data_IF_762628357407
#
_entry.id   IF_762628357407
#
_cell.length_a   1.000
_cell.length_b   1.000
_cell.length_c   1.000
_cell.angle_alpha   90.00
_cell.angle_beta   90.00
_cell.angle_gamma   90.00
#
_symmetry.space_group_name_H-M   'P 1'
#
loop_
_entity.id
_entity.type
_entity.pdbx_description
1 polymer ?
#
# COMPACT_ATOMS: atom_id res chain seq x y z
N UNK A 1 21.17 26.87 10.03
CA UNK A 1 21.13 25.74 8.88
C UNK A 1 19.30 25.66 8.23
N UNK A 2 19.17 26.07 7.50
CA UNK A 2 17.51 26.47 7.08
C UNK A 2 16.86 25.19 7.22
N UNK A 3 16.05 25.25 7.99
CA UNK A 3 15.20 24.02 8.43
C UNK A 3 14.27 23.54 6.83
N UNK A 4 14.36 22.47 6.87
CA UNK A 4 14.21 21.72 5.55
C UNK A 4 12.62 21.59 6.05
N UNK A 5 12.05 22.19 5.40
CA UNK A 5 10.17 22.45 5.29
C UNK A 5 9.46 21.05 5.12
N UNK A 6 8.32 20.40 6.12
CA UNK A 6 7.64 19.12 6.03
C UNK A 6 7.08 19.28 4.19
N UNK A 7 6.66 20.68 4.10
CA UNK A 7 6.05 20.78 2.52
C UNK A 7 6.90 20.84 1.64
N UNK A 8 8.35 20.86 1.89
CA UNK A 8 9.19 20.20 0.16
C UNK A 8 9.37 18.40 0.78
N UNK A 9 9.40 18.03 1.57
CA UNK A 9 9.34 16.90 1.26
C UNK A 9 8.04 15.61 1.08
N UNK A 10 6.88 16.41 1.07
CA UNK A 10 5.50 15.95 0.63
C UNK A 10 5.22 16.13 -0.55
N UNK A 11 6.30 16.99 -1.31
CA UNK A 11 6.05 17.60 -2.54
C UNK A 11 6.06 16.19 -3.58
N UNK A 12 7.76 14.96 -3.02
CA UNK A 12 7.48 13.70 -4.02
C UNK A 12 6.15 12.91 -4.14
N UNK A 13 6.04 12.44 -2.39
CA UNK A 13 4.73 11.19 -2.53
C UNK A 13 4.07 11.87 -3.47
N UNK A 14 2.95 13.59 -3.26
CA UNK A 14 2.27 13.77 -3.94
C UNK A 14 2.24 13.81 -5.56
N UNK A 15 3.71 14.09 -5.88
CA UNK A 15 4.00 13.96 -7.59
C UNK A 15 3.89 13.17 -7.80
N UNK A 16 4.85 11.18 -6.91
CA UNK A 16 4.53 10.53 -7.78
C UNK A 16 3.39 9.73 -7.76
N UNK A 17 2.37 10.16 -6.75
CA UNK A 17 1.28 9.22 -6.62
C UNK A 17 0.16 10.14 -7.40
N UNK A 18 0.47 11.11 -7.71
CA UNK A 18 -0.46 12.23 -9.49
C UNK A 18 0.07 10.85 -10.70
N UNK A 19 1.56 10.78 -10.37
CA UNK A 19 2.35 10.36 -11.98
C UNK A 19 1.78 8.79 -11.83
N UNK A 20 1.88 8.13 -10.75
CA UNK A 20 1.25 6.63 -10.66
C UNK A 20 -0.11 6.75 -10.87
N UNK A 21 -1.60 7.37 -10.56
CA UNK A 21 -2.74 7.37 -10.73
C UNK A 21 -2.67 7.58 -11.85
N UNK A 22 -2.25 8.71 -12.62
CA UNK A 22 -2.51 8.70 -14.72
C UNK A 22 -1.62 6.98 -14.98
N UNK A 23 -0.61 6.44 -14.96
CA UNK A 23 -0.11 5.41 -15.37
C UNK A 23 -1.13 4.32 -15.43
N UNK A 24 -1.92 4.55 -14.04
CA UNK A 24 -2.64 3.12 -13.83
C UNK A 24 -4.11 3.66 -14.83
N UNK A 25 -4.66 4.83 -14.97
CA UNK A 25 -5.61 5.50 -16.03
C UNK A 25 -5.12 4.47 -17.42
N UNK A 26 -4.19 4.98 -17.19
CA UNK A 26 -3.45 4.64 -19.12
C UNK A 26 -3.25 2.76 -19.07
N UNK A 27 -3.70 1.94 -18.11
CA UNK A 27 -3.13 0.78 -18.11
C UNK A 27 -4.53 0.01 -18.32
N UNK A 28 -6.09 1.01 -17.42
CA UNK A 28 -7.20 0.53 -17.51
C UNK A 28 -7.74 0.88 -19.10
N UNK A 29 -7.26 1.92 -19.75
CA UNK A 29 -7.28 2.46 -20.71
C UNK A 29 -6.74 0.90 -22.06
N UNK A 30 -5.94 0.67 -21.83
CA UNK A 30 -5.73 -0.38 -22.74
C UNK A 30 -5.75 -1.50 -22.45
N UNK A 31 -6.64 -1.77 -21.40
CA UNK A 31 -7.80 -2.92 -21.17
C UNK A 31 -8.96 -2.79 -21.55
N UNK A 32 -9.33 -1.76 -22.72
CA UNK A 32 -10.58 -1.45 -23.64
C UNK A 32 -10.14 -2.20 -25.14
N UNK A 33 -8.44 -2.85 -25.09
CA UNK A 33 -8.07 -2.78 -26.42
C UNK A 33 -8.08 -1.55 -27.25
N UNK A 34 -7.95 -0.11 -26.60
CA UNK A 34 -8.14 0.72 -27.62
C UNK A 34 -6.42 1.22 -28.30
N UNK A 35 -5.84 0.16 -27.56
CA UNK A 35 -4.25 0.53 -28.00
C UNK A 35 -3.28 -0.51 -28.18
N UNK A 36 -2.83 -1.23 -29.32
CA UNK A 36 -2.40 -2.22 -30.30
C UNK A 36 -0.81 -1.99 -29.49
N UNK A 37 -0.36 -3.24 -29.46
CA UNK A 37 1.05 -3.87 -28.69
C UNK A 37 1.32 -2.89 -27.80
N UNK A 38 0.43 -2.94 -26.71
CA UNK A 38 0.78 -1.88 -25.14
C UNK A 38 1.55 -2.68 -24.38
N UNK A 39 2.59 -2.16 -24.23
CA UNK A 39 3.22 -2.95 -23.34
C UNK A 39 3.42 -2.69 -21.73
N UNK A 40 1.77 -4.27 -21.58
CA UNK A 40 1.24 -3.79 -20.40
C UNK A 40 2.00 -3.92 -19.13
N UNK A 41 3.03 -5.34 -19.33
CA UNK A 41 3.77 -5.70 -17.88
C UNK A 41 4.82 -4.56 -17.51
N UNK A 42 5.44 -3.93 -18.73
CA UNK A 42 5.99 -2.92 -18.34
C UNK A 42 5.73 -1.75 -17.56
N UNK A 43 4.46 -1.45 -18.45
CA UNK A 43 3.77 -0.24 -17.98
C UNK A 43 3.19 -0.19 -16.30
N UNK A 44 2.55 -1.84 -16.00
CA UNK A 44 2.14 -2.27 -14.75
C UNK A 44 2.86 -2.07 -13.85
N UNK A 45 4.57 -2.42 -13.96
CA UNK A 45 5.99 -2.68 -13.09
C UNK A 45 5.66 -1.42 -12.70
N UNK A 46 5.98 -0.73 -13.75
CA UNK A 46 6.27 1.22 -13.13
C UNK A 46 5.18 1.60 -12.21
N UNK A 47 3.94 1.47 -12.92
CA UNK A 47 2.60 1.66 -11.88
C UNK A 47 3.00 1.51 -10.37
N UNK A 48 3.10 -0.15 -10.45
CA UNK A 48 3.24 -0.52 -8.69
C UNK A 48 4.43 0.03 -8.23
N UNK A 49 5.42 0.32 -8.70
CA UNK A 49 6.83 0.34 -8.44
C UNK A 49 6.80 2.05 -7.35
N UNK A 50 6.02 2.89 -8.52
CA UNK A 50 5.96 4.40 -8.31
C UNK A 50 4.60 4.55 -7.15
N UNK A 51 3.93 3.49 -7.13
CA UNK A 51 2.63 3.60 -5.79
C UNK A 51 2.99 3.22 -4.55
N UNK A 52 4.18 2.05 -4.83
CA UNK A 52 4.48 1.77 -3.48
C UNK A 52 5.70 2.42 -2.53
N UNK A 53 6.44 2.49 -3.60
CA UNK A 53 7.76 3.26 -3.51
C UNK A 53 7.95 5.09 -3.28
N UNK A 54 6.80 5.06 -4.66
CA UNK A 54 7.32 6.77 -4.76
C UNK A 54 6.04 7.72 -3.99
N UNK A 55 4.62 6.79 -3.80
CA UNK A 55 3.83 7.27 -3.18
C UNK A 55 4.06 6.50 -1.10
N UNK A 56 3.39 5.72 -1.62
CA UNK A 56 3.14 5.08 0.29
C UNK A 56 4.25 5.46 1.10
N UNK A 57 5.39 4.39 0.49
CA UNK A 57 6.78 4.55 1.42
C UNK A 57 7.33 6.06 1.52
N UNK A 58 7.32 6.76 0.90
CA UNK A 58 7.74 8.26 1.18
C UNK A 58 6.59 8.99 1.94
N UNK A 59 5.44 8.80 1.63
CA UNK A 59 4.71 9.54 2.64
C UNK A 59 4.83 9.20 4.23
N UNK A 60 5.06 7.56 4.07
CA UNK A 60 5.02 7.27 5.80
C UNK A 60 6.48 7.47 6.05
N UNK A 61 7.06 7.67 5.58
CA UNK A 61 8.78 7.92 5.89
C UNK A 61 8.68 9.99 6.63
N UNK A 62 8.52 10.41 5.37
CA UNK A 62 7.76 11.84 6.15
C UNK A 62 6.94 11.89 6.79
N UNK A 63 6.39 11.27 7.51
CA UNK A 63 5.20 11.05 8.60
C UNK A 63 6.10 11.15 9.97
N UNK A 64 6.56 9.87 9.86
CA UNK A 64 7.91 9.20 10.72
C UNK A 64 8.38 10.28 10.89
N UNK A 65 9.41 10.25 10.20
CA UNK A 65 10.22 11.75 10.56
C UNK A 65 9.91 13.24 10.82
N UNK A 66 8.83 13.39 10.22
CA UNK A 66 8.19 14.77 11.23
C UNK A 66 7.64 15.03 12.21
N UNK A 67 6.93 13.44 12.70
CA UNK A 67 6.23 13.57 14.28
C UNK A 67 6.81 12.55 15.06
N UNK A 68 7.60 11.63 14.90
CA UNK A 68 8.44 10.88 15.71
C UNK A 68 10.33 10.73 15.71
N UNK A 69 10.45 12.18 15.18
CA UNK A 69 11.87 12.61 15.43
C UNK A 69 11.86 14.15 16.15
N UNK A 70 12.96 14.58 16.13
CA UNK A 70 13.29 16.04 15.62
C UNK A 70 13.43 16.75 14.22
N UNK A 71 12.69 16.13 13.07
CA UNK A 71 12.12 16.77 12.04
C UNK A 71 13.67 15.47 11.04
N UNK A 72 14.13 16.15 9.88
CA UNK A 72 15.01 15.63 9.47
C UNK A 72 16.17 16.19 9.19
N UNK A 73 17.23 15.08 9.72
CA UNK A 73 18.45 16.23 9.21
C UNK A 73 19.21 15.89 8.37
N UNK A 74 20.22 16.56 7.86
CA UNK A 74 20.74 16.40 6.48
C UNK A 74 21.36 15.28 6.17
N UNK A 75 21.61 14.35 6.55
CA UNK A 75 22.18 12.89 5.92
C UNK A 75 20.98 12.31 6.25
N UNK A 76 19.82 12.07 6.44
CA UNK A 76 18.52 11.78 6.70
C UNK A 76 18.03 12.32 4.94
N UNK A 77 18.00 13.04 5.48
CA UNK A 77 17.65 14.29 2.91
C UNK A 77 18.11 14.26 2.59
N UNK A 78 19.48 13.74 2.50
CA UNK A 78 20.03 13.51 1.38
C UNK A 78 19.62 12.00 0.88
N UNK A 79 19.74 11.15 1.92
CA UNK A 79 19.12 9.73 1.52
C UNK A 79 17.83 9.30 1.28
N UNK A 80 17.04 10.58 1.79
CA UNK A 80 15.54 10.67 1.72
C UNK A 80 15.29 11.22 -0.45
N UNK A 81 16.14 11.63 -0.64
CA UNK A 81 16.68 12.24 -2.05
C UNK A 81 17.04 11.59 -3.26
N UNK A 82 17.73 10.92 -2.72
CA UNK A 82 18.62 9.77 -3.59
C UNK A 82 17.28 8.43 -3.45
N UNK A 83 16.11 8.22 -3.01
CA UNK A 83 15.34 7.23 -3.11
C UNK A 83 14.62 8.26 -4.12
N UNK A 84 14.58 9.55 -3.78
CA UNK A 84 13.38 10.06 -4.98
C UNK A 84 14.05 10.12 -6.71
N UNK A 85 15.59 10.21 -6.82
CA UNK A 85 15.69 9.76 -7.86
C UNK A 85 16.14 8.42 -8.40
N UNK A 86 15.72 7.08 -7.36
CA UNK A 86 15.60 5.94 -7.53
C UNK A 86 14.55 6.07 -8.68
N UNK A 87 13.51 6.22 -7.77
CA UNK A 87 11.90 6.25 -7.89
C UNK A 87 11.59 6.92 -9.13
N UNK A 88 12.34 7.97 -9.71
CA UNK A 88 12.30 8.61 -10.95
C UNK A 88 12.94 7.61 -11.92
N UNK A 89 13.76 7.38 -11.50
CA UNK A 89 14.83 6.38 -12.67
C UNK A 89 13.55 4.73 -12.98
N UNK A 90 13.47 4.02 -11.47
CA UNK A 90 12.41 3.14 -12.12
C UNK A 90 11.11 3.72 -12.61
N UNK A 91 10.16 4.92 -12.51
CA UNK A 91 9.22 5.25 -13.38
C UNK A 91 9.39 4.66 -14.83
N UNK A 92 10.58 5.41 -15.29
CA UNK A 92 10.87 5.35 -16.55
C UNK A 92 11.60 4.77 -17.12
N UNK A 93 12.20 3.83 -16.27
CA UNK A 93 13.22 2.64 -17.02
C UNK A 93 12.25 1.03 -16.77
N UNK A 94 11.10 0.98 -16.23
CA UNK A 94 10.07 -0.12 -16.06
C UNK A 94 9.22 0.26 -17.64
N UNK A 95 8.96 1.18 -17.89
CA UNK A 95 8.31 1.72 -19.21
C UNK A 95 9.06 1.33 -20.35
N UNK A 96 10.24 1.79 -20.38
CA UNK A 96 11.18 1.23 -21.50
C UNK A 96 11.82 -0.04 -21.70
N UNK A 97 11.82 -0.74 -20.36
CA UNK A 97 12.77 -2.23 -20.33
C UNK A 97 12.41 -2.95 -19.87
N UNK A 98 11.20 -2.71 -19.03
CA UNK A 98 10.42 -3.84 -18.02
C UNK A 98 11.45 -4.10 -16.65
N UNK A 99 11.67 -5.53 -16.64
CA UNK A 99 12.69 -5.84 -15.90
C UNK A 99 14.18 -6.26 -16.44
N UNK A 100 14.73 -5.26 -16.13
CA UNK A 100 16.38 -5.29 -16.93
C UNK A 100 17.33 -4.89 -15.75
N UNK A 101 18.46 -4.12 -16.38
CA UNK A 101 19.80 -4.21 -15.69
C UNK A 101 19.92 -2.84 -14.47
N UNK A 102 19.33 -1.69 -15.54
CA UNK A 102 19.18 -0.47 -14.36
C UNK A 102 17.60 -0.52 -14.12
N UNK A 103 16.60 -1.25 -14.15
CA UNK A 103 15.23 -1.45 -13.38
C UNK A 103 15.78 -2.45 -12.04
N UNK A 104 16.49 -2.93 -12.30
CA UNK A 104 16.86 -4.44 -11.23
C UNK A 104 18.30 -3.40 -10.37
N UNK A 105 18.82 -2.96 -10.49
CA UNK A 105 20.02 -1.96 -10.02
C UNK A 105 19.28 -1.15 -9.36
N UNK A 106 18.88 0.08 -9.48
CA UNK A 106 17.96 1.01 -8.46
C UNK A 106 16.78 0.57 -7.77
N UNK A 107 16.50 -0.94 -8.25
CA UNK A 107 15.52 -1.21 -7.51
C UNK A 107 16.21 -1.87 -5.98
N UNK A 108 17.14 -2.45 -6.28
CA UNK A 108 18.39 -3.03 -5.59
C UNK A 108 19.14 -1.39 -4.67
N UNK A 109 19.57 -0.75 -5.45
CA UNK A 109 20.16 1.07 -4.63
C UNK A 109 19.15 1.75 -3.90
N UNK A 110 17.71 1.36 -4.41
CA UNK A 110 16.19 2.13 -2.90
C UNK A 110 16.57 1.46 -2.73
N UNK A 111 16.42 -0.02 -2.10
CA UNK A 111 16.01 -1.02 -0.69
C UNK A 111 17.17 -0.82 -0.10
N UNK A 112 18.69 -0.40 0.02
CA UNK A 112 19.83 -0.41 0.33
C UNK A 112 19.44 1.06 1.27
N UNK A 113 19.46 2.02 0.28
CA UNK A 113 19.16 3.54 0.62
C UNK A 113 17.90 3.38 1.85
N UNK A 114 16.51 2.83 1.65
CA UNK A 114 16.02 2.55 2.38
C UNK A 114 16.27 1.77 3.92
N UNK A 115 17.20 1.08 3.66
CA UNK A 115 17.91 0.62 5.02
C UNK A 115 18.21 1.74 5.98
N UNK A 116 19.25 2.56 5.39
CA UNK A 116 19.77 3.15 6.08
C UNK A 116 19.12 4.49 6.31
N UNK A 117 17.97 4.43 5.77
CA UNK A 117 17.03 5.48 6.04
C UNK A 117 16.07 5.37 7.32
N UNK A 118 15.85 3.71 7.20
CA UNK A 118 14.94 3.52 8.45
C UNK A 118 15.92 2.93 9.74
N UNK A 119 17.14 3.23 9.37
CA UNK A 119 18.46 2.55 10.86
C UNK A 119 18.29 4.09 11.21
N UNK A 120 18.70 5.14 10.44
CA UNK A 120 18.44 6.94 11.11
C UNK A 120 17.43 6.63 11.95
N UNK A 121 16.17 6.67 11.04
CA UNK A 121 14.83 6.72 12.05
C UNK A 121 14.49 5.88 13.26
N UNK A 122 15.01 4.55 13.30
CA UNK A 122 15.33 3.82 14.65
C UNK A 122 16.00 4.75 15.50
N UNK A 123 17.42 5.11 15.43
CA UNK A 123 18.01 5.84 16.50
C UNK A 123 17.45 6.78 17.19
N UNK A 124 17.03 7.78 16.24
CA UNK A 124 16.31 9.12 16.74
C UNK A 124 14.80 9.16 16.94
N UNK A 125 14.32 7.55 16.96
CA UNK A 125 12.91 8.05 17.31
C UNK A 125 12.25 8.81 18.88
N UNK A 126 11.36 9.55 19.05
CA UNK A 126 10.76 9.54 19.97
C UNK A 126 9.37 9.77 20.14
N UNK A 127 9.05 9.68 21.22
CA UNK A 127 7.12 9.36 21.28
C UNK A 127 7.27 8.63 22.67
N UNK A 128 5.39 8.07 22.33
CA UNK A 128 4.80 7.36 23.31
C UNK A 128 5.39 5.86 23.09
N UNK A 129 5.95 5.01 24.48
CA UNK A 129 6.83 3.68 24.27
C UNK A 129 6.08 2.94 22.92
N UNK A 130 4.46 2.45 23.49
CA UNK A 130 3.65 2.00 22.17
C UNK A 130 3.77 2.13 21.11
N UNK A 131 3.69 3.55 20.58
CA UNK A 131 3.67 3.79 19.09
C UNK A 131 5.63 3.65 18.78
N UNK A 132 6.33 4.01 19.22
CA UNK A 132 8.14 3.50 19.37
C UNK A 132 7.97 2.04 18.74
N UNK A 133 7.32 1.21 20.16
CA UNK A 133 7.33 -0.37 19.39
C UNK A 133 6.83 -0.79 17.77
N UNK A 134 5.72 0.31 18.14
CA UNK A 134 4.98 -0.50 16.57
C UNK A 134 5.59 0.15 15.64
N UNK A 135 6.64 0.97 15.79
CA UNK A 135 7.42 1.94 14.00
C UNK A 135 8.75 0.75 14.28
N UNK A 136 9.30 0.56 15.36
CA UNK A 136 9.93 -0.73 15.16
C UNK A 136 10.09 -2.06 14.81
N UNK A 137 9.22 -2.30 15.35
CA UNK A 137 8.26 -3.73 14.72
C UNK A 137 8.12 -3.04 12.96
N UNK A 138 7.41 -2.37 12.64
CA UNK A 138 7.68 -2.19 11.33
C UNK A 138 8.95 -1.70 10.20
N UNK A 139 9.84 -1.14 11.22
CA UNK A 139 11.00 -1.29 10.05
C UNK A 139 11.85 -2.42 10.42
N UNK A 140 11.65 -3.78 11.34
CA UNK A 140 11.97 -5.27 11.38
C UNK A 140 11.20 -5.70 10.06
N UNK A 141 10.05 -5.80 9.99
CA UNK A 141 9.16 -6.07 8.51
C UNK A 141 10.13 -5.23 7.43
N UNK A 142 10.25 -4.09 7.43
CA UNK A 142 10.75 -3.61 6.35
C UNK A 142 11.99 -4.42 6.09
N UNK A 143 13.03 -4.81 6.73
CA UNK A 143 14.27 -5.79 6.05
C UNK A 143 13.61 -7.45 6.68
N UNK A 144 12.55 -7.89 7.18
CA UNK A 144 12.05 -9.15 6.59
C UNK A 144 11.22 -9.28 5.39
N UNK A 145 10.80 -8.06 4.62
CA UNK A 145 9.82 -7.82 3.37
C UNK A 145 11.10 -7.86 2.16
N UNK A 146 12.38 -7.31 2.57
CA UNK A 146 13.58 -7.72 1.47
C UNK A 146 13.94 -8.95 1.20
N UNK A 147 13.97 -9.75 1.84
CA UNK A 147 13.47 -11.93 1.87
C UNK A 147 13.29 -12.00 0.09
N UNK A 148 12.09 -11.42 0.03
CA UNK A 148 11.63 -11.55 -1.09
C UNK A 148 12.31 -11.06 -2.65
N UNK A 149 12.47 -9.90 -2.22
CA UNK A 149 13.31 -9.85 -3.43
C UNK A 149 14.73 -10.25 -4.23
N UNK A 150 15.62 -10.42 -2.61
CA UNK A 150 16.72 -11.23 -2.85
C UNK A 150 16.50 -12.65 -2.90
N UNK A 151 15.39 -13.61 -2.73
CA UNK A 151 15.01 -14.43 -3.64
C UNK A 151 15.04 -14.63 -4.65
N UNK A 152 14.33 -13.85 -5.60
CA UNK A 152 14.05 -13.52 -6.83
C UNK A 152 15.39 -13.90 -7.64
N UNK A 153 16.82 -12.80 -7.44
CA UNK A 153 17.69 -12.75 -8.54
C UNK A 153 18.23 -14.56 -8.59
N UNK A 154 18.40 -15.11 -7.39
CA UNK A 154 18.96 -16.79 -7.70
C UNK A 154 17.54 -17.48 -7.95
N UNK A 155 16.30 -17.04 -7.98
CA UNK A 155 15.49 -17.70 -8.95
C UNK A 155 15.24 -17.79 -10.29
N UNK A 156 15.59 -16.42 -10.40
CA UNK A 156 15.84 -16.04 -12.21
C UNK A 156 16.74 -16.51 -12.72
N UNK A 157 18.17 -16.90 -12.11
CA UNK A 157 19.34 -17.22 -12.48
C UNK A 157 19.04 -18.84 -13.01
N UNK A 158 18.62 -19.54 -12.09
CA UNK A 158 18.06 -20.87 -11.75
C UNK A 158 16.93 -21.05 -12.79
N UNK A 159 16.34 -20.30 -13.45
CA UNK A 159 15.06 -20.29 -14.25
C UNK A 159 14.02 -20.77 -14.09
N UNK A 160 13.47 -20.74 -12.38
CA UNK A 160 12.46 -20.75 -11.83
C UNK A 160 11.05 -19.82 -11.67
N UNK A 161 11.05 -18.91 -13.28
CA UNK A 161 10.16 -17.74 -13.12
C UNK A 161 8.74 -18.69 -13.10
N UNK A 162 8.42 -19.70 -13.20
CA UNK A 162 7.23 -20.65 -13.27
C UNK A 162 7.17 -20.86 -12.19
N UNK A 163 7.96 -21.19 -11.13
CA UNK A 163 7.94 -21.80 -9.85
C UNK A 163 6.87 -21.50 -8.71
N UNK A 164 6.10 -22.19 -8.21
CA UNK A 164 5.82 -21.45 -6.78
C UNK A 164 6.13 -20.60 -6.57
N UNK A 165 7.60 -21.27 -5.53
CA UNK A 165 8.66 -20.23 -5.14
C UNK A 165 8.63 -18.72 -5.64
N UNK A 166 8.71 -18.70 -7.01
CA UNK A 166 9.08 -17.20 -7.51
C UNK A 166 7.98 -16.39 -6.99
N UNK A 167 6.78 -17.03 -7.47
CA UNK A 167 5.52 -16.36 -6.88
C UNK A 167 5.31 -15.35 -5.66
N UNK A 168 5.69 -17.19 -4.45
CA UNK A 168 5.81 -16.45 -3.28
C UNK A 168 6.50 -15.49 -2.98
N UNK A 169 7.94 -16.12 -3.55
CA UNK A 169 9.20 -14.58 -3.33
C UNK A 169 7.84 -13.34 -3.58
N UNK A 170 7.49 -12.65 -4.48
CA UNK A 170 6.75 -11.62 -4.94
C UNK A 170 5.43 -11.78 -3.41
N UNK A 171 4.92 -12.35 -3.00
CA UNK A 171 3.96 -12.23 -2.22
C UNK A 171 4.88 -12.29 -0.84
N UNK A 172 5.46 -12.25 -0.34
CA UNK A 172 6.22 -12.41 0.57
C UNK A 172 6.69 -11.03 0.92
N UNK A 173 7.38 -10.30 0.03
CA UNK A 173 7.51 -9.17 -0.22
C UNK A 173 6.48 -7.73 -0.28
N UNK A 174 5.34 -8.23 -1.14
CA UNK A 174 4.47 -7.54 -1.58
C UNK A 174 3.30 -7.81 0.60
N UNK A 175 3.68 -8.83 1.25
CA UNK A 175 2.22 -8.70 2.21
C UNK A 175 2.96 -8.29 2.99
N UNK A 176 4.62 -8.38 3.60
CA UNK A 176 4.91 -7.74 4.54
C UNK A 176 5.79 -6.58 4.44
N UNK A 177 5.69 -5.50 3.33
CA UNK A 177 6.10 -4.81 3.39
C UNK A 177 4.21 -3.79 3.59
N UNK A 178 2.99 -3.62 2.72
CA UNK A 178 1.95 -3.29 3.26
C UNK A 178 1.49 -3.87 4.25
N UNK A 179 0.96 -5.17 4.81
CA UNK A 179 0.63 -5.44 5.82
C UNK A 179 1.52 -5.63 7.29
N UNK A 180 2.88 -5.70 6.86
CA UNK A 180 3.84 -5.69 7.80
C UNK A 180 4.51 -4.29 8.48
N UNK A 181 5.00 -3.75 7.40
CA UNK A 181 5.88 -2.22 7.75
C UNK A 181 4.68 -1.05 7.65
N UNK A 182 3.91 -1.16 6.33
CA UNK A 182 3.30 0.03 6.40
C UNK A 182 2.28 0.31 7.35
N UNK A 183 1.37 -0.75 7.48
CA UNK A 183 0.35 -1.32 8.23
C UNK A 183 0.45 -0.63 9.52
N UNK A 184 2.05 -1.34 10.27
CA UNK A 184 2.40 -1.03 11.35
C UNK A 184 2.20 0.12 11.67
N UNK A 185 3.53 1.39 10.80
CA UNK A 185 3.62 2.68 10.54
C UNK A 185 2.11 3.65 10.52
N UNK A 186 1.63 2.87 9.86
CA UNK A 186 0.37 3.80 9.63
C UNK A 186 -0.63 3.93 10.87
N UNK A 187 -0.89 2.70 11.73
CA UNK A 187 -0.90 2.52 12.97
C UNK A 187 -0.30 3.32 14.17
N UNK A 188 1.00 3.40 13.99
CA UNK A 188 1.92 4.08 14.68
C UNK A 188 1.25 5.88 14.68
N UNK A 189 1.37 5.82 13.56
CA UNK A 189 0.73 7.38 13.31
C UNK A 189 -0.73 7.96 13.57
N UNK A 190 -1.92 7.21 13.21
CA UNK A 190 -3.09 6.94 13.79
C UNK A 190 -3.18 7.13 15.03
N UNK A 191 -2.83 6.35 15.71
CA UNK A 191 -2.90 6.51 17.27
C UNK A 191 -1.73 7.36 17.79
N UNK A 192 -0.92 8.12 17.77
CA UNK A 192 -0.42 9.43 17.93
C UNK A 192 -1.34 10.40 17.90
N UNK A 193 -1.98 10.35 16.62
CA UNK A 193 -2.70 11.29 16.50
C UNK A 193 -4.28 11.54 16.89
N UNK A 194 -4.56 10.35 17.55
CA UNK A 194 -5.94 10.08 18.49
C UNK A 194 -5.79 9.74 19.45
N UNK A 195 -4.71 9.80 19.81
CA UNK A 195 -3.96 9.73 21.67
C UNK A 195 -4.48 8.20 22.01
N UNK A 196 -4.59 7.03 21.21
CA UNK A 196 -4.99 5.87 21.65
C UNK A 196 -3.83 4.90 22.05
N UNK A 197 -4.19 4.88 23.38
CA UNK A 197 -3.08 4.16 23.70
C UNK A 197 -2.81 2.28 23.62
N UNK A 198 -1.96 1.26 23.66
CA UNK A 198 -2.30 0.04 23.46
C UNK A 198 -1.58 -0.66 24.24
N UNK A 199 -2.02 -1.61 24.79
CA UNK A 199 -1.41 -2.66 25.82
C UNK A 199 -0.07 -3.19 24.75
N UNK A 200 0.71 -3.95 25.63
CA UNK A 200 1.36 -5.17 25.16
C UNK A 200 1.16 -6.21 24.68
N UNK A 201 0.32 -6.86 25.18
CA UNK A 201 -0.60 -7.83 24.36
C UNK A 201 -1.25 -7.71 23.05
N UNK A 202 -2.00 -6.49 23.02
CA UNK A 202 -2.67 -6.36 22.01
C UNK A 202 -1.63 -5.75 20.93
N UNK A 203 -0.79 -4.98 21.10
CA UNK A 203 0.95 -5.18 20.30
C UNK A 203 1.25 -6.59 20.00
N UNK A 204 1.92 -7.11 20.88
CA UNK A 204 1.53 -8.41 20.48
C UNK A 204 0.84 -9.66 19.39
N UNK A 205 -0.61 -9.48 19.76
CA UNK A 205 -1.75 -10.04 18.89
C UNK A 205 -1.64 -8.81 17.54
N UNK A 206 -1.61 -7.99 17.40
CA UNK A 206 -1.80 -7.61 16.14
C UNK A 206 -0.22 -7.73 15.19
N UNK A 207 1.06 -7.75 15.92
CA UNK A 207 2.22 -8.41 15.03
C UNK A 207 2.48 -9.74 14.75
N UNK A 208 1.57 -10.58 15.33
CA UNK A 208 1.42 -11.98 15.46
C UNK A 208 0.51 -12.16 14.27
N UNK A 209 -0.78 -11.84 14.10
CA UNK A 209 -1.84 -11.71 13.22
C UNK A 209 -1.36 -11.27 11.60
N UNK A 210 -0.34 -10.18 11.88
CA UNK A 210 0.35 -9.95 10.70
C UNK A 210 1.18 -11.19 9.56
N UNK A 211 2.15 -11.88 10.80
CA UNK A 211 3.02 -13.18 10.41
C UNK A 211 1.97 -14.03 10.01
N UNK A 212 0.92 -14.26 10.78
CA UNK A 212 -0.08 -15.84 10.34
C UNK A 212 -0.73 -15.73 9.27
N UNK A 213 -1.22 -13.99 8.92
CA UNK A 213 -1.82 -13.67 7.59
C UNK A 213 -1.38 -13.91 5.96
N UNK A 214 0.13 -13.88 6.24
CA UNK A 214 0.54 -14.24 5.37
C UNK A 214 0.58 -15.67 4.64
N UNK A 215 -0.22 -16.70 5.53
CA UNK A 215 -0.48 -18.08 4.95
C UNK A 215 -1.77 -18.07 4.45
N UNK A 216 -2.39 -17.09 3.81
CA UNK A 216 -3.62 -17.05 2.82
C UNK A 216 -2.87 -16.51 1.55
N UNK A 217 -1.30 -16.02 1.15
CA UNK A 217 -0.94 -15.85 0.06
C UNK A 217 -0.46 -16.77 0.39
N UNK A 218 0.65 -17.72 1.14
CA UNK A 218 0.80 -18.95 0.67
C UNK A 218 0.14 -20.14 0.39
N UNK A 219 -1.17 -20.27 0.76
CA UNK A 219 -2.27 -20.96 -0.38
C UNK A 219 -2.60 -20.70 -1.54
N UNK A 220 -2.22 -19.57 -2.11
CA UNK A 220 -2.13 -19.27 -3.45
C UNK A 220 -1.15 -20.31 -4.48
N UNK A 221 0.19 -21.03 -3.89
CA UNK A 221 1.05 -21.69 -4.36
C UNK A 221 0.97 -23.20 -4.03
N UNK A 222 0.37 -23.26 -2.21
CA UNK A 222 0.58 -24.42 -1.64
C UNK A 222 -1.11 -24.74 -1.29
N UNK A 223 -1.63 -25.57 -1.73
CA UNK A 223 -2.92 -25.74 -1.39
C UNK A 223 -2.69 -26.85 0.15
N UNK A 224 -2.43 -26.77 1.30
CA UNK A 224 -2.27 -27.40 2.41
C UNK A 224 -3.21 -26.77 3.79
N UNK A 225 -4.16 -27.79 4.31
CA UNK A 225 -4.79 -27.36 5.31
C UNK A 225 -4.11 -26.86 6.47
N UNK A 226 -2.80 -26.99 6.97
CA UNK A 226 -1.97 -26.19 8.17
C UNK A 226 -2.39 -25.03 7.55
N UNK A 227 -1.69 -24.48 6.45
CA UNK A 227 -1.62 -22.88 5.98
C UNK A 227 -3.11 -22.50 6.14
N UNK A 228 -4.08 -22.67 5.78
CA UNK A 228 -5.49 -22.72 5.80
C UNK A 228 -5.80 -22.33 7.69
N UNK A 229 -5.15 -23.48 8.07
CA UNK A 229 -5.89 -23.17 9.79
C UNK A 229 -4.99 -21.92 10.32
N UNK A 230 -3.41 -21.78 9.67
CA UNK A 230 -2.72 -20.65 10.35
C UNK A 230 -3.48 -19.58 9.95
N UNK A 231 -3.42 -19.21 8.67
CA UNK A 231 -4.62 -17.63 7.61
C UNK A 231 -5.53 -17.61 8.84
N UNK A 232 -6.40 -18.68 8.94
CA UNK A 232 -7.51 -18.68 9.65
C UNK A 232 -7.62 -17.66 11.58
N UNK A 233 -6.49 -18.50 12.33
CA UNK A 233 -6.09 -17.90 13.30
C UNK A 233 -5.33 -16.59 13.17
N UNK A 234 -4.89 -16.47 12.17
CA UNK A 234 -4.28 -15.09 12.31
C UNK A 234 -5.46 -13.94 11.76
N UNK A 235 -6.13 -14.01 11.48
CA UNK A 235 -7.62 -13.20 10.76
C UNK A 235 -8.26 -13.24 11.89
N UNK A 236 -8.34 -14.31 12.41
CA UNK A 236 -9.18 -13.96 13.90
C UNK A 236 -8.59 -13.30 14.92
N UNK A 237 -7.51 -13.09 15.07
CA UNK A 237 -6.90 -12.41 16.24
C UNK A 237 -6.91 -11.10 15.60
N UNK A 238 -6.33 -10.82 14.28
CA UNK A 238 -6.66 -8.94 14.13
C UNK A 238 -8.42 -8.77 14.11
N UNK A 239 -9.04 -9.71 13.67
CA UNK A 239 -10.63 -8.85 13.89
C UNK A 239 -10.45 -8.71 15.67
N UNK A 240 -10.08 -9.63 16.53
CA UNK A 240 -10.80 -9.28 18.14
C UNK A 240 -9.18 -8.02 18.31
N UNK A 241 -8.19 -8.20 17.60
CA UNK A 241 -7.99 -7.07 18.21
C UNK A 241 -7.78 -5.39 17.79
N UNK A 242 -8.53 -5.77 16.67
CA UNK A 242 -9.32 -4.32 16.35
C UNK A 242 -10.50 -4.06 16.63
N UNK A 243 -11.64 -5.30 17.01
CA UNK A 243 -12.65 -5.19 17.87
C UNK A 243 -12.61 -4.15 18.90
N UNK A 244 -11.33 -4.54 20.13
CA UNK A 244 -11.18 -4.16 21.08
C UNK A 244 -10.73 -2.69 21.26
N UNK A 245 -10.79 -2.29 20.00
CA UNK A 245 -10.29 -0.74 19.81
C UNK A 245 -11.89 0.25 19.41
N UNK A 246 -12.82 -0.54 19.02
CA UNK A 246 -13.67 0.24 18.55
C UNK A 246 -14.63 1.18 19.09
N UNK A 247 -14.43 1.19 20.62
CA UNK A 247 -15.10 2.15 21.50
C UNK A 247 -13.74 3.39 21.24
N UNK A 248 -12.80 3.36 21.37
CA UNK A 248 -11.44 4.20 21.14
C UNK A 248 -11.97 5.02 19.86
N UNK A 249 -12.40 4.53 18.92
CA UNK A 249 -12.32 4.88 17.23
C UNK A 249 -13.81 5.72 17.32
N UNK A 250 -14.74 5.33 18.09
CA UNK A 250 -16.25 5.88 18.27
C UNK A 250 -16.04 7.04 18.50
N UNK A 251 -15.36 8.06 19.44
CA UNK A 251 -15.19 9.36 19.94
C UNK A 251 -14.56 10.17 19.10
N UNK A 252 -13.79 9.57 17.92
CA UNK A 252 -13.02 9.92 17.67
C UNK A 252 -13.65 11.14 16.51
N UNK A 253 -13.25 12.16 15.73
CA UNK A 253 -13.88 12.48 13.87
C UNK A 253 -13.97 11.72 12.98
N UNK A 254 -15.02 11.78 12.01
CA UNK A 254 -15.63 11.14 11.27
C UNK A 254 -14.60 10.26 10.74
N UNK A 255 -13.40 10.76 10.32
CA UNK A 255 -12.84 10.81 8.98
C UNK A 255 -11.87 9.27 9.60
N UNK A 256 -11.44 9.47 10.79
CA UNK A 256 -10.75 8.02 11.62
C UNK A 256 -11.65 7.25 11.67
N UNK A 257 -13.28 7.84 12.16
CA UNK A 257 -14.21 6.55 12.39
C UNK A 257 -14.46 5.48 10.68
N UNK A 258 -14.33 6.19 9.80
CA UNK A 258 -14.41 5.76 8.17
C UNK A 258 -13.25 5.03 8.10
N UNK A 259 -12.31 5.44 8.09
CA UNK A 259 -10.60 4.66 8.57
C UNK A 259 -10.69 3.76 9.07
N UNK A 260 -11.14 3.30 10.37
CA UNK A 260 -11.38 2.48 11.18
C UNK A 260 -12.40 1.43 10.67
N UNK A 261 -13.61 1.78 10.14
CA UNK A 261 -14.35 0.78 9.53
C UNK A 261 -13.95 0.38 8.33
N UNK A 262 -13.14 1.38 7.33
CA UNK A 262 -12.05 0.23 6.49
C UNK A 262 -11.22 -1.18 7.44
N UNK A 263 -10.51 -0.26 8.13
CA UNK A 263 -9.68 -1.26 8.69
C UNK A 263 -10.08 -2.74 9.00
N UNK A 264 -11.47 -2.44 9.92
CA UNK A 264 -12.45 -3.79 10.23
C UNK A 264 -12.81 -4.59 9.50
N UNK A 265 -13.58 -3.88 8.46
CA UNK A 265 -13.41 -4.01 7.21
C UNK A 265 -12.72 -5.55 6.31
N UNK A 266 -11.57 -4.71 6.24
CA UNK A 266 -9.92 -5.10 5.79
C UNK A 266 -10.12 -6.70 6.73
N UNK A 267 -9.87 -6.61 7.88
CA UNK A 267 -10.20 -7.66 9.03
C UNK A 267 -11.09 -8.45 8.67
N UNK A 268 -12.59 -8.23 8.08
CA UNK A 268 -13.46 -9.22 8.08
C UNK A 268 -12.88 -9.98 6.57
N UNK A 269 -12.67 -9.07 5.61
CA UNK A 269 -12.26 -9.78 4.25
C UNK A 269 -11.32 -10.92 4.95
N UNK A 270 -10.63 -10.45 5.25
CA UNK A 270 -9.47 -11.58 5.77
C UNK A 270 -9.98 -13.16 6.62
N UNK A 271 -11.06 -12.51 7.36
CA UNK A 271 -11.47 -13.97 7.92
C UNK A 271 -12.34 -14.75 6.84
N UNK A 272 -13.30 -14.03 5.89
CA UNK A 272 -13.64 -14.75 4.69
C UNK A 272 -12.78 -15.37 3.63
N UNK A 273 -11.72 -14.96 3.58
CA UNK A 273 -10.23 -15.61 3.09
C UNK A 273 -10.19 -16.98 3.48
N UNK A 274 -10.87 -17.17 5.07
CA UNK A 274 -10.11 -18.45 5.99
C UNK A 274 -11.30 -19.11 5.16
N UNK A 275 -12.17 -18.93 4.48
CA UNK A 275 -13.21 -20.09 4.11
C UNK A 275 -12.82 -20.25 2.56
N UNK A 276 -12.43 -22.05 2.52
CA UNK A 276 -12.13 -22.48 1.13
C UNK A 276 -12.79 -21.75 -0.23
N UNK A 277 -14.16 -21.53 -0.03
CA UNK A 277 -15.02 -21.65 -1.19
C UNK A 277 -14.26 -20.02 -1.46
N UNK A 278 -13.91 -19.01 -0.81
CA UNK A 278 -13.81 -17.54 -1.07
C UNK A 278 -12.45 -17.37 -1.41
N UNK A 279 -11.30 -18.28 -0.63
CA UNK A 279 -10.00 -18.59 -0.99
C UNK A 279 -9.69 -18.35 -2.24
N UNK A 280 -10.44 -20.20 -2.82
CA UNK A 280 -10.32 -20.19 -4.18
C UNK A 280 -10.60 -19.60 -5.29
N UNK A 281 -12.11 -18.76 -4.75
CA UNK A 281 -12.70 -17.54 -5.68
C UNK A 281 -11.55 -16.20 -5.69
N UNK A 282 -10.71 -16.39 -4.88
CA UNK A 282 -9.65 -14.84 -5.16
C UNK A 282 -8.68 -16.16 -5.83
N UNK A 283 -7.78 -16.96 -5.64
CA UNK A 283 -6.79 -17.45 -6.65
C UNK A 283 -7.26 -17.47 -8.08
N UNK A 284 -8.32 -18.10 -7.99
CA UNK A 284 -9.02 -18.43 -10.17
C UNK A 284 -9.63 -17.15 -10.15
N UNK A 285 -9.83 -15.81 -9.62
CA UNK A 285 -9.96 -14.71 -10.40
C UNK A 285 -9.31 -13.32 -9.98
N UNK A 286 -8.60 -13.17 -11.22
CA UNK A 286 -7.13 -12.19 -11.21
C UNK A 286 -8.52 -10.74 -10.89
N UNK A 287 -9.39 -10.72 -11.35
CA UNK A 287 -9.95 -9.36 -10.81
C UNK A 287 -10.59 -9.05 -9.63
N UNK A 288 -10.74 -10.49 -8.46
CA UNK A 288 -11.00 -10.67 -6.95
C UNK A 288 -9.32 -9.86 -6.51
N UNK A 289 -8.18 -10.19 -6.83
CA UNK A 289 -7.04 -10.12 -6.55
C UNK A 289 -6.88 -8.60 -6.47
N UNK A 290 -7.06 -7.80 -7.74
CA UNK A 290 -6.89 -6.61 -8.29
C UNK A 290 -8.25 -5.88 -6.98
N UNK A 291 -9.01 -6.33 -7.08
CA UNK A 291 -10.05 -5.58 -5.93
C UNK A 291 -9.35 -5.47 -4.47
N UNK A 292 -8.76 -6.68 -4.19
CA UNK A 292 -8.09 -6.70 -3.15
C UNK A 292 -6.93 -5.76 -2.64
N UNK A 293 -5.88 -5.51 -3.53
CA UNK A 293 -5.02 -4.84 -3.53
C UNK A 293 -5.82 -3.27 -3.49
N UNK A 294 -6.55 -2.67 -4.85
CA UNK A 294 -7.25 -1.85 -4.71
C UNK A 294 -7.51 -1.44 -3.24
N UNK A 295 -8.34 -2.21 -2.53
CA UNK A 295 -9.15 -1.76 -1.45
C UNK A 295 -8.27 -1.36 0.02
N UNK A 296 -7.52 -2.10 -0.29
CA UNK A 296 -5.70 -2.18 0.81
C UNK A 296 -5.73 -0.40 0.56
N UNK A 297 -4.93 0.35 -1.06
CA UNK A 297 -4.24 1.25 -1.63
C UNK A 297 -5.03 2.02 -1.53
N UNK A 298 -6.46 2.19 -2.24
CA UNK A 298 -7.59 3.23 -2.45
C UNK A 298 -8.26 3.50 -1.22
N UNK A 299 -8.86 1.94 -0.29
CA UNK A 299 -9.71 2.38 0.15
C UNK A 299 -9.12 2.56 1.75
N UNK A 300 -7.54 2.15 1.71
CA UNK A 300 -7.12 2.66 3.48
C UNK A 300 -5.74 3.69 3.16
N UNK A 301 -4.91 3.18 2.30
CA UNK A 301 -3.98 4.08 2.69
C UNK A 301 -3.72 5.73 2.05
N UNK A 302 -4.50 5.52 0.31
CA UNK A 302 -4.68 7.12 0.30
C UNK A 302 -5.99 7.64 1.00
N UNK A 303 -7.10 7.60 1.61
CA UNK A 303 -7.59 8.06 2.45
C UNK A 303 -6.37 8.70 3.86
N UNK A 304 -5.92 7.65 4.10
CA UNK A 304 -5.24 7.72 5.55
C UNK A 304 -4.18 9.10 5.44
N UNK A 305 -3.49 9.34 3.88
CA UNK A 305 -2.52 10.20 3.62
C UNK A 305 -2.84 11.59 3.22
N UNK A 306 -4.73 11.92 2.80
CA UNK A 306 -4.72 12.32 2.55
C UNK A 306 -5.45 13.01 3.98
N UNK A 307 -5.83 12.52 4.60
CA UNK A 307 -5.95 12.95 6.50
C UNK A 307 -4.22 13.46 6.89
N UNK A 308 -3.56 12.84 6.93
CA UNK A 308 -2.32 13.35 7.52
C UNK A 308 -1.99 14.39 6.63
N UNK A 309 -2.42 14.74 5.48
CA UNK A 309 -1.53 16.05 4.99
C UNK A 309 -2.35 17.06 5.27
N UNK A 310 -3.16 17.53 6.30
CA UNK A 310 -3.78 18.71 6.78
C UNK A 310 -3.81 19.34 6.31
N UNK A 311 -4.45 19.40 4.88
CA UNK A 311 -5.29 20.27 3.96
C UNK A 311 -6.29 20.14 4.14
N UNK A 312 -7.78 21.27 3.82
CA UNK A 312 -9.08 21.06 3.87
C UNK A 312 -9.63 20.41 2.47
N UNK A 313 -9.84 19.04 2.34
CA UNK A 313 -10.40 18.41 1.47
C UNK A 313 -11.70 18.66 1.07
N UNK A 314 -12.28 19.40 0.58
CA UNK A 314 -13.77 19.47 0.07
C UNK A 314 -15.10 18.01 -0.18
N UNK A 315 -16.07 18.19 1.03
CA UNK A 315 -16.95 17.10 0.80
C UNK A 315 -17.67 16.40 -0.20
N UNK A 316 -17.25 16.99 -1.32
CA UNK A 316 -17.79 16.58 -2.79
C UNK A 316 -16.51 15.71 -2.91
N UNK A 317 -15.44 16.30 -3.13
CA UNK A 317 -14.04 15.42 -3.28
C UNK A 317 -14.06 13.78 -2.45
N UNK A 318 -14.50 14.27 -1.63
CA UNK A 318 -14.16 12.67 -0.74
C UNK A 318 -15.68 11.84 -0.85
N UNK A 319 -16.52 12.73 -1.18
CA UNK A 319 -17.87 11.93 -1.69
C UNK A 319 -17.86 11.20 -3.46
N UNK A 320 -17.30 11.48 -3.74
CA UNK A 320 -16.77 11.59 -5.63
C UNK A 320 -15.61 10.87 -5.07
N UNK A 321 -14.47 10.79 -3.92
CA UNK A 321 -13.79 9.44 -4.38
C UNK A 321 -14.16 8.28 -3.40
N UNK A 322 -14.92 8.22 -2.77
CA UNK A 322 -15.61 7.21 -2.28
C UNK A 322 -16.79 6.29 -2.96
N UNK A 323 -17.54 7.13 -3.97
CA UNK A 323 -18.23 7.01 -4.97
C UNK A 323 -17.51 5.76 -6.28
N UNK A 324 -16.33 6.43 -6.90
CA UNK A 324 -15.45 6.02 -7.41
C UNK A 324 -15.11 4.65 -7.16
N UNK A 325 -14.39 4.70 -6.08
CA UNK A 325 -13.13 3.59 -5.49
C UNK A 325 -14.35 2.38 -5.11
N UNK A 326 -15.67 2.65 -4.83
CA UNK A 326 -17.15 1.63 -4.65
C UNK A 326 -17.10 1.33 -5.55
N UNK A 327 -17.98 2.04 -7.17
CA UNK A 327 -18.07 1.66 -8.00
C UNK A 327 -17.11 0.94 -9.11
N UNK A 328 -15.49 0.95 -8.71
CA UNK A 328 -14.36 0.01 -9.34
C UNK A 328 -14.18 -1.44 -8.81
N UNK A 329 -14.55 -1.32 -7.50
CA UNK A 329 -14.11 -2.59 -6.55
C UNK A 329 -15.84 -3.28 -6.81
N UNK A 330 -16.83 -2.64 -6.75
CA UNK A 330 -17.84 -3.83 -7.21
C UNK A 330 -18.15 -4.02 -8.94
N UNK A 331 -17.09 -3.44 -9.67
CA UNK A 331 -17.43 -4.21 -10.77
C UNK A 331 -15.99 -4.81 -11.04
N UNK A 332 -15.55 -5.10 -10.38
CA UNK A 332 -14.24 -5.97 -10.43
C UNK A 332 -15.01 -7.09 -9.50
N UNK A 333 -15.69 -7.01 -8.86
CA UNK A 333 -15.92 -8.42 -7.54
C UNK A 333 -17.40 -8.83 -8.64
N UNK A 334 -18.28 -8.05 -9.26
CA UNK A 334 -19.43 -8.69 -9.84
C UNK A 334 -19.80 -8.31 -11.28
N UNK A 335 -18.56 -8.76 -12.01
CA UNK A 335 -18.87 -8.31 -13.58
C UNK A 335 -20.05 -8.75 -14.14
N UNK A 336 -19.88 -9.51 -14.35
CA UNK A 336 -21.24 -10.37 -14.96
C UNK A 336 -23.14 -9.31 -14.56
N UNK A 337 -22.78 -9.33 -13.49
CA UNK A 337 -24.30 -8.33 -13.09
C UNK A 337 -24.00 -7.06 -13.80
N UNK A 338 -22.92 -6.25 -14.07
CA UNK A 338 -22.70 -4.73 -14.44
C UNK A 338 -22.85 -5.13 -16.05
N UNK A 339 -22.41 -6.29 -16.89
CA UNK A 339 -22.45 -6.46 -18.22
C UNK A 339 -23.68 -7.23 -18.74
N UNK A 340 -25.15 -7.78 -17.66
CA UNK A 340 -26.22 -7.67 -17.84
C UNK A 340 -26.82 -6.15 -17.70
N UNK A 341 -26.70 -5.48 -16.67
CA UNK A 341 -26.96 -4.56 -16.67
C UNK A 341 -27.01 -3.20 -17.37
N UNK A 342 -25.54 -2.72 -18.07
CA UNK A 342 -24.83 -2.61 -19.02
C UNK A 342 -24.44 -2.77 -20.38
N UNK A 343 -25.22 -2.26 -21.74
CA UNK A 343 -24.57 -2.37 -22.82
C UNK A 343 -22.95 -1.74 -23.30
N UNK A 344 -22.67 -1.55 -22.17
CA UNK A 344 -21.22 -1.18 -21.91
C UNK A 344 -20.42 -1.92 -21.85
N UNK A 345 -19.04 -2.44 -22.79
CA UNK A 345 -18.41 -3.19 -22.15
C UNK A 345 -17.92 -2.44 -20.86
N UNK A 346 -17.38 -3.93 -20.29
CA UNK A 346 -16.74 -3.55 -18.43
C UNK A 346 -15.68 -3.20 -18.06
N UNK A 347 -15.01 -3.09 -19.16
CA UNK A 347 -13.47 -2.45 -19.07
C UNK A 347 -13.64 -1.15 -19.49
N UNK A 348 -14.49 -0.26 -19.81
CA UNK A 348 -15.13 1.07 -20.60
C UNK A 348 -15.32 0.86 -18.79
N UNK A 349 -16.53 0.33 -18.10
CA UNK A 349 -16.79 0.81 -17.25
C UNK A 349 -15.70 1.00 -16.07
N UNK A 350 -14.67 -0.04 -15.76
CA UNK A 350 -13.78 0.24 -15.06
C UNK A 350 -12.91 1.38 -15.23
N UNK A 351 -12.78 1.95 -16.85
CA UNK A 351 -12.16 2.83 -16.98
C UNK A 351 -12.59 3.98 -16.86
N UNK A 352 -13.74 4.47 -16.99
CA UNK A 352 -14.44 5.54 -16.15
C UNK A 352 -14.60 5.35 -15.10
N UNK A 353 -14.50 4.54 -13.98
CA UNK A 353 -15.07 5.12 -12.61
C UNK A 353 -13.57 5.25 -11.90
N UNK A 354 -12.40 4.73 -12.77
CA UNK A 354 -11.08 4.86 -12.53
C UNK A 354 -10.60 5.95 -12.93
N UNK A 355 -11.06 6.52 -14.03
CA UNK A 355 -11.23 7.65 -14.41
C UNK A 355 -11.33 9.01 -13.26
N UNK A 356 -12.83 8.20 -12.58
CA UNK A 356 -13.21 9.31 -11.39
C UNK A 356 -12.38 9.66 -10.08
N UNK A 357 -11.80 8.31 -9.85
CA UNK A 357 -10.65 8.39 -9.08
C UNK A 357 -9.64 9.18 -9.15
N UNK A 358 -8.70 9.13 -10.27
CA UNK A 358 -7.62 9.89 -11.25
C UNK A 358 -7.91 11.52 -10.74
N UNK A 359 -8.94 11.50 -11.12
CA UNK A 359 -9.46 13.22 -10.97
C UNK A 359 -9.39 13.81 -9.75
N UNK A 360 -9.94 12.83 -8.81
CA UNK A 360 -9.91 12.82 -7.06
C UNK A 360 -8.41 13.18 -6.62
N UNK A 361 -7.99 12.31 -7.05
CA UNK A 361 -6.33 12.31 -6.61
C UNK A 361 -6.07 13.57 -6.97
N UNK A 362 -6.11 14.07 -8.31
CA UNK A 362 -5.40 14.94 -8.93
C UNK A 362 -5.40 16.42 -8.63
N UNK A 363 -7.13 16.67 -8.14
CA UNK A 363 -7.14 17.83 -7.76
C UNK A 363 -6.95 17.80 -5.79
N UNK A 364 -6.90 16.86 -5.18
CA UNK A 364 -6.03 16.33 -3.90
C UNK A 364 -4.93 17.02 -4.10
N UNK A 365 -3.69 16.22 -4.58
CA UNK A 365 -2.32 16.25 -5.02
C UNK A 365 -1.79 17.59 -5.36
N UNK A 366 -2.43 18.30 -6.52
CA UNK A 366 -2.22 19.31 -6.98
C UNK A 366 -1.94 20.08 -6.25
N UNK A 367 -3.76 20.33 -5.66
CA UNK A 367 -4.00 21.68 -4.84
C UNK A 367 -2.67 21.46 -3.36
N UNK A 368 -2.19 20.34 -2.84
CA UNK A 368 -1.05 20.00 -2.06
C UNK A 368 0.22 20.80 -2.64
N UNK A 369 0.60 20.34 -3.55
CA UNK A 369 1.21 20.64 -4.35
C UNK A 369 1.96 22.45 -4.63
N UNK A 370 0.63 22.88 -4.95
CA UNK A 370 0.69 24.03 -5.61
C UNK A 370 -0.11 24.86 -4.38
N UNK A 371 -0.28 25.15 -3.28
CA UNK A 371 -0.51 25.76 -2.10
C UNK A 371 0.17 26.52 -1.35
N UNK A 372 0.15 27.79 -2.09
CA UNK A 372 1.22 28.41 -1.38
C UNK A 372 0.78 28.49 0.42
N UNK A 373 2.11 28.74 1.18
CA UNK A 373 1.91 29.18 2.69
C UNK A 373 1.36 30.38 2.63
#
# INVERSE_FOLDING_TARGET
MKTITAKHLWSFPLLFGFLGAIIGLVLRYAFTGSIANFPFKFVLHSHSHVMLLGLLFNALIVLLFTRFTNGIDKTSYLLYIALQVCVAILLIGFVLQGYAFVTILFSTIHLWISYWLVIRLWRHLKGEKTTIVLIKSGIVFHFISSIGPYALGPLMALKMQTSPWYQQAIFFYLHFQYFGSFFLWMLAILFQKTTISLSKTQIILIVTSLILLYAHSLKYSFNHSAIQIAGSIGAGILIIALFKLKNSFLHQKLQYQLLFGTLLFIGILNGLGSIPYFSNLVVSNRFMLIAWLHLLFLGMYVPFIWIELNQRISKKTWIGYAFFVLSSEFILVFPSFFSELFSIAIMWLLFLAYFGIVLCISIVHLTALFQKN
#
